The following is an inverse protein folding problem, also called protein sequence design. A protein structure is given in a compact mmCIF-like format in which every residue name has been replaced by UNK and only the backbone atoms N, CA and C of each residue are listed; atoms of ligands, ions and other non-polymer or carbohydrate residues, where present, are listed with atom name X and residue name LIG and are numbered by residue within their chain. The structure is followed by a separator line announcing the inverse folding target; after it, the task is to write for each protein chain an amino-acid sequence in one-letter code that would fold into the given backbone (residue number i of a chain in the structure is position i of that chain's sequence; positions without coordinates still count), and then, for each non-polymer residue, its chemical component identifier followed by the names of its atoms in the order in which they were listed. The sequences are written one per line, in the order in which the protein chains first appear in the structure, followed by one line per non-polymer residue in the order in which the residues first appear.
data_IF_902017689259
#
_entry.id   IF_902017689259
#
_cell.length_a   1.000
_cell.length_b   1.000
_cell.length_c   1.000
_cell.angle_alpha   90.00
_cell.angle_beta   90.00
_cell.angle_gamma   90.00
#
_symmetry.space_group_name_H-M   'P 1'
#
loop_
_entity.id
_entity.type
_entity.pdbx_description
1 polymer ?
#
# COMPACT_ATOMS: atom_id res chain seq x y z
N UNK A 1 14.44 -1.52 4.58
CA UNK A 1 12.94 -2.69 5.11
C UNK A 1 13.60 -4.24 4.86
N UNK A 2 13.07 -5.18 5.45
CA UNK A 2 13.42 -6.80 4.56
C UNK A 2 12.24 -7.28 4.76
N UNK A 3 12.44 -8.46 3.77
CA UNK A 3 10.68 -8.86 3.71
C UNK A 3 9.96 -9.61 4.78
N UNK A 4 10.92 -9.58 6.80
CA UNK A 4 10.19 -9.81 7.64
C UNK A 4 9.14 -8.70 7.91
N UNK A 5 9.82 -7.76 7.68
CA UNK A 5 8.58 -6.52 7.81
C UNK A 5 7.13 -6.74 6.75
N UNK A 6 7.16 -7.40 5.96
CA UNK A 6 5.86 -7.21 5.05
C UNK A 6 5.48 -8.84 5.98
N UNK A 7 5.83 -9.78 6.37
CA UNK A 7 5.32 -10.94 7.12
C UNK A 7 4.64 -10.18 8.52
N UNK A 8 5.31 -9.23 9.31
CA UNK A 8 5.28 -8.60 10.53
C UNK A 8 4.18 -7.93 10.03
N UNK A 9 3.77 -7.02 8.97
CA UNK A 9 2.36 -6.04 8.90
C UNK A 9 1.38 -7.06 8.42
N UNK A 10 1.27 -8.22 7.65
CA UNK A 10 1.02 -9.10 7.24
C UNK A 10 -0.01 -9.94 8.86
N UNK A 11 1.15 -10.04 9.37
CA UNK A 11 0.64 -10.76 10.69
C UNK A 11 -0.37 -10.17 11.99
N UNK A 12 -0.07 -8.47 11.85
CA UNK A 12 -0.59 -7.99 12.75
C UNK A 12 -2.24 -7.58 12.07
N UNK A 13 -2.92 -7.58 13.25
CA UNK A 13 -4.39 -7.51 13.78
C UNK A 13 -5.04 -5.70 13.24
N UNK A 14 -3.87 -4.90 13.42
CA UNK A 14 -4.21 -3.71 13.03
C UNK A 14 -4.31 -3.53 11.82
N UNK A 15 -3.31 -3.97 10.55
CA UNK A 15 -2.45 -3.12 9.67
C UNK A 15 -2.97 -4.38 8.59
N UNK A 16 -3.20 -5.82 8.48
CA UNK A 16 -2.97 -6.80 7.51
C UNK A 16 -4.58 -6.49 6.75
N UNK A 17 -5.04 -6.21 7.59
CA UNK A 17 -6.62 -5.79 6.61
C UNK A 17 -6.33 -4.46 5.73
N UNK A 18 -5.78 -3.12 6.03
CA UNK A 18 -5.50 -2.02 5.32
C UNK A 18 -4.76 -2.29 4.39
N UNK A 19 -3.30 -2.97 4.48
CA UNK A 19 -2.48 -3.41 3.42
C UNK A 19 -2.91 -4.12 2.48
N UNK A 20 -3.89 -4.90 2.32
CA UNK A 20 -4.38 -6.33 1.36
C UNK A 20 -5.12 -5.98 1.18
N UNK A 21 -6.50 -5.28 1.84
CA UNK A 21 -8.05 -4.55 1.52
C UNK A 21 -8.95 -5.85 1.17
N UNK A 22 -9.96 -5.22 1.14
CA UNK A 22 -11.23 -6.17 0.64
C UNK A 22 -11.22 -7.41 0.32
N UNK A 23 -10.50 -7.31 -0.96
CA UNK A 23 -10.36 -8.11 -2.36
C UNK A 23 -9.57 -9.45 -1.65
N UNK A 24 -8.68 -9.21 -0.72
CA UNK A 24 -8.36 -10.69 0.28
C UNK A 24 -9.20 -10.77 1.45
N UNK A 25 -10.09 -10.12 1.80
CA UNK A 25 -10.61 -10.41 3.18
C UNK A 25 -11.31 -11.98 2.88
N UNK A 26 -11.26 -12.22 2.15
CA UNK A 26 -11.80 -14.03 2.33
C UNK A 26 -10.47 -14.78 2.52
N UNK A 27 -9.61 -14.19 2.37
CA UNK A 27 -8.06 -15.24 2.59
C UNK A 27 -7.13 -14.73 3.93
N UNK A 28 -7.81 -13.45 4.45
CA UNK A 28 -7.21 -12.75 5.63
C UNK A 28 -6.87 -13.34 6.70
N UNK A 29 -7.43 -14.07 7.34
CA UNK A 29 -7.69 -15.03 8.19
C UNK A 29 -6.13 -15.97 8.39
N UNK A 30 -6.26 -16.49 7.23
CA UNK A 30 -5.74 -17.56 6.54
C UNK A 30 -3.57 -16.98 6.28
N UNK A 31 -3.74 -15.67 5.63
CA UNK A 31 -2.65 -15.08 5.34
C UNK A 31 -1.83 -14.87 6.59
N UNK A 32 -2.63 -14.11 7.63
CA UNK A 32 -2.27 -13.66 9.05
C UNK A 32 -1.80 -15.22 10.13
N UNK A 33 -2.54 -16.24 9.70
CA UNK A 33 -2.32 -17.50 10.55
C UNK A 33 -0.85 -17.98 9.57
N UNK A 34 -0.69 -17.89 8.77
CA UNK A 34 0.41 -18.03 8.00
C UNK A 34 2.34 -17.03 8.08
N UNK A 35 2.04 -15.84 8.24
CA UNK A 35 2.41 -14.52 8.46
C UNK A 35 2.31 -14.97 9.92
N UNK A 36 1.92 -15.30 10.97
CA UNK A 36 2.11 -15.50 12.50
C UNK A 36 3.08 -16.56 12.57
N UNK A 37 2.92 -17.72 12.14
CA UNK A 37 3.72 -18.95 12.29
C UNK A 37 4.94 -18.56 11.64
N UNK A 38 5.14 -17.81 10.58
CA UNK A 38 6.85 -17.32 9.81
C UNK A 38 7.68 -16.44 11.44
N UNK A 39 6.48 -15.47 11.57
CA UNK A 39 6.96 -14.35 13.04
C UNK A 39 7.69 -15.03 14.05
N UNK A 40 6.86 -16.07 14.08
CA UNK A 40 7.38 -17.01 15.22
C UNK A 40 8.80 -17.14 14.92
N UNK A 41 9.15 -18.62 13.94
CA UNK A 41 10.45 -18.79 13.13
C UNK A 41 11.54 -18.00 13.04
N UNK A 42 10.85 -16.38 13.03
CA UNK A 42 12.28 -15.30 12.57
C UNK A 42 12.59 -15.11 14.10
N UNK A 43 11.65 -14.98 15.11
CA UNK A 43 11.89 -14.72 16.24
C UNK A 43 12.36 -15.86 17.20
N UNK A 44 12.39 -17.25 16.87
CA UNK A 44 12.77 -18.30 17.16
C UNK A 44 13.03 -18.16 18.90
N UNK A 45 12.08 -17.86 19.64
CA UNK A 45 12.31 -17.36 21.03
C UNK A 45 12.49 -16.37 21.38
N UNK A 46 13.36 -15.76 20.73
CA UNK A 46 13.93 -14.28 21.36
C UNK A 46 12.98 -13.41 21.68
N UNK A 47 13.30 -12.27 22.42
CA UNK A 47 12.81 -11.82 23.08
C UNK A 47 12.34 -10.49 22.35
N UNK A 48 13.51 -10.02 21.47
CA UNK A 48 13.79 -8.57 20.29
C UNK A 48 14.23 -8.72 19.09
N UNK A 49 13.32 -8.05 17.75
CA UNK A 49 13.61 -8.13 16.98
C UNK A 49 15.23 -7.85 16.44
N UNK A 50 15.88 -6.86 16.81
CA UNK A 50 16.69 -6.14 16.54
C UNK A 50 17.61 -7.00 17.00
N UNK A 51 18.24 -7.28 18.07
CA UNK A 51 18.71 -7.93 18.68
C UNK A 51 19.03 -9.58 18.49
N UNK A 52 17.99 -9.91 18.66
CA UNK A 52 17.78 -11.71 19.07
C UNK A 52 17.79 -12.41 17.26
N UNK A 53 16.99 -11.37 16.09
CA UNK A 53 17.09 -12.30 15.43
C UNK A 53 18.16 -12.02 14.42
N UNK A 54 18.32 -13.18 13.55
CA UNK A 54 19.47 -13.86 12.61
C UNK A 54 18.97 -13.15 11.29
N UNK A 55 19.93 -12.02 11.13
CA UNK A 55 19.76 -11.26 9.95
C UNK A 55 20.45 -11.89 8.44
N UNK A 56 20.84 -13.21 8.55
CA UNK A 56 21.42 -13.50 7.12
C UNK A 56 20.34 -13.97 5.99
N UNK A 57 21.42 -13.72 4.91
CA UNK A 57 20.45 -13.79 3.75
C UNK A 57 19.92 -15.84 3.69
N UNK A 58 20.82 -15.85 4.19
CA UNK A 58 19.73 -17.87 4.28
C UNK A 58 18.70 -17.52 5.06
N UNK A 59 18.88 -17.19 6.34
CA UNK A 59 17.46 -17.22 7.16
C UNK A 59 16.53 -16.48 6.66
N UNK A 60 16.25 -15.26 5.60
CA UNK A 60 15.42 -14.37 5.01
C UNK A 60 15.34 -15.15 4.23
N UNK A 61 15.98 -15.50 2.89
CA UNK A 61 15.44 -16.12 2.13
C UNK A 61 14.15 -17.59 2.41
N UNK A 62 15.04 -18.38 3.65
CA UNK A 62 14.61 -19.45 3.97
C UNK A 62 13.00 -19.13 4.49
N UNK A 63 12.64 -17.79 5.38
CA UNK A 63 11.12 -17.61 5.70
C UNK A 63 10.60 -17.03 4.71
N UNK A 64 11.07 -16.49 3.34
CA UNK A 64 10.22 -15.79 2.46
C UNK A 64 9.94 -17.22 1.97
N UNK A 65 10.36 -17.92 1.70
CA UNK A 65 10.09 -19.18 0.84
C UNK A 65 9.30 -20.02 1.78
N UNK A 66 9.41 -20.40 2.90
CA UNK A 66 8.18 -21.20 3.93
C UNK A 66 6.97 -20.36 3.74
N UNK A 67 7.01 -18.68 3.62
CA UNK A 67 5.49 -18.06 3.98
C UNK A 67 5.20 -18.46 2.59
N UNK A 68 5.58 -18.27 1.50
CA UNK A 68 5.15 -17.76 -0.40
C UNK A 68 4.29 -19.62 -0.16
N UNK A 69 4.97 -20.50 0.72
CA UNK A 69 4.59 -22.02 0.18
C UNK A 69 3.20 -21.97 0.93
N UNK A 70 3.12 -21.22 2.16
CA UNK A 70 1.90 -21.44 2.93
C UNK A 70 1.17 -20.77 2.19
N UNK A 71 0.99 -19.78 1.60
CA UNK A 71 -0.05 -18.85 0.45
C UNK A 71 -0.54 -19.65 -0.51
N UNK A 72 1.06 -20.52 -1.12
CA UNK A 72 0.39 -21.34 -1.95
C UNK A 72 -0.58 -22.36 -2.07
N UNK A 73 -1.29 -22.61 -0.82
CA UNK A 73 -2.11 -23.70 -0.67
C UNK A 73 -3.45 -22.68 -0.17
N UNK A 74 -3.25 -21.98 -0.64
CA UNK A 74 -4.77 -21.18 -0.10
C UNK A 74 -5.73 -20.93 -1.61
N UNK A 75 -6.93 -20.43 -1.05
CA UNK A 75 -7.92 -20.21 -2.34
C UNK A 75 -7.22 -19.23 -3.12
N UNK A 76 -7.33 -18.73 -4.61
CA UNK A 76 -6.70 -17.76 -4.78
C UNK A 76 -5.04 -17.58 -4.99
N UNK A 77 -4.65 -18.69 -4.78
CA UNK A 77 -2.90 -18.24 -4.42
C UNK A 77 -2.14 -17.56 -5.75
N UNK A 78 -2.62 -17.67 -6.65
CA UNK A 78 -1.65 -17.24 -7.81
C UNK A 78 -1.76 -15.68 -7.37
N UNK A 79 -3.36 -15.08 -6.93
CA UNK A 79 -3.56 -12.90 -6.59
C UNK A 79 -2.52 -13.05 -5.92
N UNK A 80 -2.95 -13.66 -4.34
CA UNK A 80 -1.80 -13.60 -3.11
C UNK A 80 -0.31 -13.87 -3.37
N UNK A 81 -0.19 -14.51 -4.14
CA UNK A 81 1.57 -14.85 -4.00
C UNK A 81 1.70 -13.45 -4.94
N UNK A 82 1.38 -13.34 -6.14
CA UNK A 82 1.48 -12.22 -6.98
C UNK A 82 1.44 -10.57 -6.26
N UNK A 83 0.46 -10.48 -5.11
CA UNK A 83 0.75 -9.73 -4.15
C UNK A 83 1.82 -9.47 -2.90
N UNK A 84 2.53 -10.60 -2.87
CA UNK A 84 3.41 -10.82 -1.68
C UNK A 84 4.33 -10.09 -2.75
N UNK A 85 4.69 -10.51 -4.03
CA UNK A 85 5.67 -10.54 -4.80
C UNK A 85 5.83 -8.89 -4.94
N UNK A 86 4.83 -8.53 -5.61
CA UNK A 86 4.75 -7.24 -5.38
C UNK A 86 5.38 -5.91 -4.55
N UNK A 87 4.81 -6.30 -3.06
CA UNK A 87 5.24 -5.87 -1.52
C UNK A 87 6.78 -6.03 -1.74
N UNK A 88 7.12 -6.95 -2.20
CA UNK A 88 8.63 -7.57 -1.23
C UNK A 88 9.72 -6.70 -2.38
N UNK A 89 8.97 -6.29 -3.95
CA UNK A 89 9.71 -5.54 -4.71
C UNK A 89 9.84 -3.77 -4.27
N UNK A 90 8.89 -3.82 -3.17
CA UNK A 90 8.80 -2.05 -2.88
C UNK A 90 10.35 -2.41 -1.55
N UNK A 91 9.95 -3.16 -0.52
CA UNK A 91 11.10 -3.62 -0.29
C UNK A 91 12.98 -3.50 -0.37
N UNK A 92 12.50 -4.22 -1.64
CA UNK A 92 14.23 -4.85 -2.32
C UNK A 92 14.55 -3.67 -3.17
N UNK A 93 13.47 -2.56 -3.32
CA UNK A 93 14.34 -1.41 -4.12
C UNK A 93 14.64 -0.53 -3.41
N UNK A 94 14.30 -0.63 -2.41
CA UNK A 94 14.95 0.55 -1.54
C UNK A 94 14.00 1.91 -1.94
N UNK A 95 13.24 2.14 -2.12
CA UNK A 95 12.13 3.48 -3.06
C UNK A 95 12.12 4.08 -1.82
N UNK A 96 13.13 4.93 -1.66
CA UNK A 96 13.37 5.85 -0.26
C UNK A 96 12.10 7.13 -0.89
N UNK A 97 11.28 6.85 -0.35
CA UNK A 97 9.63 7.22 -0.61
C UNK A 97 10.06 9.03 0.16
N UNK A 98 10.48 9.70 -1.05
CA UNK A 98 10.71 11.35 -1.07
C UNK A 98 9.41 11.12 -1.63
N UNK A 99 8.68 10.26 -2.67
CA UNK A 99 7.10 10.38 -3.19
C UNK A 99 6.14 10.04 -2.29
N UNK A 100 5.99 9.32 -1.10
CA UNK A 100 5.56 8.90 -0.38
C UNK A 100 3.85 9.63 -0.35
N UNK A 101 4.28 11.67 0.07
CA UNK A 101 3.34 12.51 0.49
C UNK A 101 2.57 12.60 -1.60
N UNK A 102 3.40 12.57 -1.94
CA UNK A 102 2.64 12.49 -3.64
C UNK A 102 1.86 11.26 -4.19
N UNK A 103 2.55 10.13 -3.67
CA UNK A 103 1.77 8.83 -3.75
C UNK A 103 0.40 8.94 -3.04
N UNK A 104 0.38 9.46 -1.88
CA UNK A 104 -1.02 9.22 -0.93
C UNK A 104 -1.63 10.75 -1.50
N UNK A 105 -1.33 11.76 -2.41
CA UNK A 105 -1.60 12.75 -2.92
C UNK A 105 -2.64 12.27 -4.12
N UNK A 106 -1.82 11.70 -4.76
CA UNK A 106 -2.63 11.29 -5.84
C UNK A 106 -3.63 10.02 -5.74
N UNK A 107 -3.52 9.14 -4.77
CA UNK A 107 -4.63 8.16 -4.22
C UNK A 107 -6.14 8.96 -3.96
N UNK A 108 -5.81 10.30 -2.71
CA UNK A 108 -6.74 10.93 -2.46
C UNK A 108 -7.87 11.84 -3.46
N UNK A 109 -6.77 12.60 -4.60
CA UNK A 109 -7.18 13.02 -5.99
C UNK A 109 -8.16 11.89 -6.23
N UNK A 110 -7.57 10.56 -6.67
CA UNK A 110 -8.24 9.59 -7.41
C UNK A 110 -9.43 9.42 -6.71
N UNK A 111 -9.54 8.88 -5.51
CA UNK A 111 -10.58 9.04 -4.94
C UNK A 111 -11.59 9.73 -5.00
N UNK A 112 -11.57 11.15 -4.71
CA UNK A 112 -12.19 12.66 -4.97
C UNK A 112 -13.07 12.77 -6.21
N UNK A 113 -11.93 12.00 -7.14
CA UNK A 113 -12.49 12.60 -8.54
C UNK A 113 -13.32 11.15 -8.61
N UNK A 114 -12.91 10.07 -8.53
CA UNK A 114 -13.72 9.10 -8.38
C UNK A 114 -15.20 8.83 -7.87
N UNK A 115 -15.56 9.95 -6.46
CA UNK A 115 -16.90 9.75 -6.45
C UNK A 115 -17.38 11.51 -7.16
N UNK A 116 -16.61 12.01 -7.34
CA UNK A 116 -17.33 13.26 -8.13
C UNK A 116 -17.35 14.43 -6.83
N UNK A 117 -16.55 14.06 -5.95
CA UNK A 117 -16.17 14.57 -4.97
C UNK A 117 -15.49 16.20 -5.06
N UNK A 118 -15.60 17.06 -5.80
CA UNK A 118 -14.74 17.97 -6.46
C UNK A 118 -15.22 19.43 -6.04
N UNK A 119 -15.36 19.68 -5.45
CA UNK A 119 -15.84 20.90 -4.74
C UNK A 119 -15.06 21.82 -4.32
N UNK A 120 -13.50 21.30 -3.76
CA UNK A 120 -12.53 22.17 -3.39
C UNK A 120 -11.24 21.13 -4.38
N UNK A 121 -11.50 20.96 -5.52
CA UNK A 121 -10.83 20.93 -6.80
C UNK A 121 -10.02 22.32 -7.37
N UNK A 122 -8.76 22.65 -7.92
CA UNK A 122 -8.38 23.29 -8.38
C UNK A 122 -8.55 23.45 -9.90
N UNK A 123 -8.61 22.07 -10.46
CA UNK A 123 -8.61 22.22 -11.78
C UNK A 123 -9.82 22.32 -12.44
N UNK A 124 -10.42 22.48 -13.45
CA UNK A 124 -12.03 23.03 -14.36
C UNK A 124 -12.03 21.27 -14.56
N UNK A 125 -13.41 20.99 -14.03
CA UNK A 125 -14.35 20.00 -14.03
C UNK A 125 -15.70 20.12 -15.37
N UNK A 126 -14.82 19.50 -16.64
CA UNK A 126 -15.50 19.75 -17.68
C UNK A 126 -16.07 18.51 -17.86
N UNK A 127 -17.31 18.78 -18.80
CA UNK A 127 -18.18 17.46 -19.11
C UNK A 127 -17.65 16.46 -19.63
N UNK A 128 -16.59 16.33 -20.34
CA UNK A 128 -15.29 15.26 -20.73
C UNK A 128 -14.71 14.51 -19.41
N UNK A 129 -14.63 15.06 -18.21
CA UNK A 129 -14.09 14.56 -17.18
C UNK A 129 -14.93 14.03 -16.75
N UNK A 130 -16.30 14.61 -16.59
CA UNK A 130 -17.34 13.86 -15.39
C UNK A 130 -17.71 12.39 -16.62
N UNK A 131 -18.10 12.43 -17.75
CA UNK A 131 -18.00 11.40 -18.84
C UNK A 131 -17.03 10.30 -18.70
N UNK A 132 -16.00 10.40 -18.59
CA UNK A 132 -14.92 9.75 -17.63
C UNK A 132 -15.04 9.13 -16.37
N UNK A 133 -15.12 9.61 -15.71
CA UNK A 133 -15.48 9.56 -14.22
C UNK A 133 -16.91 8.64 -14.50
N UNK A 134 -17.92 8.97 -15.01
CA UNK A 134 -19.19 8.04 -15.34
C UNK A 134 -18.65 7.03 -16.35
N UNK A 135 -17.46 6.51 -17.00
CA UNK A 135 -17.23 5.25 -17.61
C UNK A 135 -16.52 3.79 -16.88
N UNK A 136 -15.80 4.72 -15.29
CA UNK A 136 -15.35 4.17 -15.12
C UNK A 136 -15.68 3.44 -13.63
N UNK A 137 -16.96 4.23 -13.29
CA UNK A 137 -17.87 3.77 -12.38
C UNK A 137 -18.70 2.88 -12.71
N UNK A 138 -19.15 2.90 -14.18
CA UNK A 138 -20.29 2.03 -15.25
C UNK A 138 -19.53 0.69 -15.73
N UNK A 139 -18.16 0.73 -15.71
CA UNK A 139 -17.28 -0.55 -15.96
C UNK A 139 -17.14 -1.01 -14.92
N UNK A 140 -17.66 -0.75 -13.37
CA UNK A 140 -17.21 -1.04 -12.02
C UNK A 140 -15.60 -1.15 -11.89
N UNK A 141 -14.98 -0.36 -12.54
CA UNK A 141 -13.72 -0.48 -12.34
C UNK A 141 -13.22 -0.31 -10.76
N UNK A 142 -12.30 -1.19 -10.34
CA UNK A 142 -11.59 -1.11 -8.76
C UNK A 142 -11.17 0.18 -8.66
N UNK A 143 -11.31 1.05 -7.51
CA UNK A 143 -10.46 1.79 -6.68
C UNK A 143 -10.05 1.23 -6.03
N UNK A 144 -8.38 0.76 -5.73
CA UNK A 144 -8.03 0.90 -4.53
C UNK A 144 -8.35 1.62 -3.45
N UNK A 145 -9.09 1.66 -3.07
CA UNK A 145 -9.71 3.09 -1.45
C UNK A 145 -9.88 2.08 -0.45
N UNK A 146 -9.22 1.27 0.33
CA UNK A 146 -9.31 1.62 1.44
C UNK A 146 -8.62 2.97 2.20
N UNK A 147 -9.35 3.51 2.47
CA UNK A 147 -8.82 4.42 3.98
C UNK A 147 -7.34 5.44 3.30
N UNK A 148 -7.38 6.69 3.26
CA UNK A 148 -6.68 7.01 3.03
C UNK A 148 -5.67 7.97 4.63
N UNK A 149 -5.06 6.87 5.03
CA UNK A 149 -4.21 6.95 5.88
C UNK A 149 -2.81 7.62 5.59
N UNK A 150 -2.80 8.84 7.05
CA UNK A 150 -1.42 9.67 6.68
C UNK A 150 -0.71 8.84 7.95
N UNK A 151 0.26 9.46 8.42
CA UNK A 151 1.68 9.13 9.19
C UNK A 151 1.10 9.45 10.76
N UNK A 152 -0.20 10.36 10.94
CA UNK A 152 -0.56 9.96 11.97
C UNK A 152 -2.09 9.36 12.50
N UNK A 153 -2.01 9.17 11.35
CA UNK A 153 -3.48 7.70 11.19
C UNK A 153 -2.89 6.71 11.51
N UNK A 154 -1.66 6.39 10.99
CA UNK A 154 -1.05 5.22 11.10
C UNK A 154 -0.55 4.78 12.53
N UNK A 155 0.07 5.96 12.84
CA UNK A 155 0.97 5.88 14.32
C UNK A 155 -0.20 5.33 15.33
N UNK A 156 -1.52 6.43 15.04
CA UNK A 156 -2.59 6.22 16.01
C UNK A 156 -3.28 4.60 16.28
N UNK A 157 -3.13 4.24 14.88
CA UNK A 157 -3.55 2.32 14.93
C UNK A 157 -2.60 1.89 15.37
N UNK A 158 -1.85 2.16 15.31
CA UNK A 158 -0.63 1.46 15.86
C UNK A 158 -0.57 1.03 17.52
N UNK A 159 -0.77 2.42 17.94
CA UNK A 159 -0.46 2.97 19.46
C UNK A 159 -1.56 2.19 20.23
N UNK A 160 -2.68 2.63 19.36
CA UNK A 160 -4.35 1.87 20.10
C UNK A 160 -4.39 0.16 19.85
N UNK A 161 -3.39 -0.14 19.08
CA UNK A 161 -3.74 -1.39 18.82
C UNK A 161 -3.39 -2.12 19.81
N UNK A 162 -4.12 -3.32 20.70
CA UNK A 162 -4.27 -4.23 21.33
C UNK A 162 -5.07 -5.68 21.75
N UNK A 163 -5.10 -5.94 20.37
CA UNK A 163 -4.91 -7.11 20.33
C UNK A 163 -4.46 -8.08 21.05
N UNK A 164 -4.16 -9.08 21.30
CA UNK A 164 -3.06 -10.13 22.24
C UNK A 164 -1.73 -10.10 20.75
N UNK A 165 -1.88 -10.04 19.91
CA UNK A 165 -0.78 -10.39 18.75
C UNK A 165 -0.74 -9.42 18.64
N UNK A 166 -0.73 -7.76 18.45
CA UNK A 166 -0.60 -6.54 18.17
C UNK A 166 0.52 -6.22 19.46
N UNK A 167 0.04 -6.78 20.66
CA UNK A 167 1.06 -6.52 22.07
C UNK A 167 2.08 -7.45 22.22
N UNK A 168 1.98 -8.55 21.65
CA UNK A 168 3.25 -9.51 21.16
C UNK A 168 4.35 -8.46 20.48
N UNK A 169 3.34 -8.46 18.95
CA UNK A 169 4.26 -7.93 18.05
C UNK A 169 4.64 -6.43 18.47
N UNK A 170 4.23 -5.63 19.39
CA UNK A 170 4.75 -4.58 20.13
C UNK A 170 5.88 -4.53 21.25
N UNK A 171 6.16 -5.93 21.75
CA UNK A 171 6.93 -6.31 22.46
C UNK A 171 8.12 -6.61 21.56
N UNK A 172 8.13 -7.39 20.38
CA UNK A 172 9.17 -8.09 19.66
C UNK A 172 10.12 -6.90 18.91
N UNK A 173 9.42 -5.76 18.84
CA UNK A 173 9.92 -4.27 18.23
C UNK A 173 10.36 -3.36 19.32
N UNK A 174 10.62 -3.65 20.58
CA UNK A 174 10.39 -3.08 21.53
C UNK A 174 11.19 -1.87 21.32
N UNK A 175 12.84 -2.07 20.98
CA UNK A 175 13.86 -1.23 20.86
C UNK A 175 13.90 -0.26 19.30
N UNK A 176 12.96 -0.52 18.39
CA UNK A 176 12.60 0.63 17.51
C UNK A 176 10.75 0.10 17.22
N UNK A 177 10.30 0.96 18.47
CA UNK A 177 8.66 0.76 18.54
C UNK A 177 7.76 1.22 17.00
N UNK A 178 8.58 1.98 16.31
CA UNK A 178 7.49 2.73 14.97
C UNK A 178 8.35 2.26 13.98
N UNK A 179 8.95 1.24 13.78
CA UNK A 179 9.76 0.46 12.47
C UNK A 179 8.24 -0.07 11.59
N UNK A 180 7.51 -0.68 12.23
CA UNK A 180 6.14 -1.40 11.82
C UNK A 180 5.32 -0.10 10.83
N UNK A 181 4.81 0.87 11.74
CA UNK A 181 4.64 1.72 11.26
C UNK A 181 5.28 2.58 9.97
N UNK A 182 6.49 2.89 10.04
CA UNK A 182 7.38 3.23 8.75
C UNK A 182 6.85 2.22 7.38
N UNK A 183 7.54 1.23 8.15
CA UNK A 183 7.15 -0.04 7.25
C UNK A 183 5.96 -0.06 6.13
N UNK A 184 5.00 -0.05 7.15
CA UNK A 184 3.53 0.16 6.64
C UNK A 184 3.32 1.19 5.81
N UNK A 185 3.83 2.12 6.23
CA UNK A 185 3.15 3.85 5.35
C UNK A 185 3.68 3.48 4.55
N UNK A 186 5.65 2.91 4.05
CA UNK A 186 6.41 2.46 2.61
C UNK A 186 5.18 1.56 1.83
N UNK A 187 5.16 0.84 2.41
CA UNK A 187 4.11 -0.33 1.44
C UNK A 187 2.21 0.40 0.93
N UNK A 188 1.71 0.41 2.08
CA UNK A 188 0.32 1.71 1.96
C UNK A 188 0.42 2.66 0.91
N UNK A 189 1.78 3.54 0.93
CA UNK A 189 2.23 4.80 -0.12
C UNK A 189 2.93 4.48 -0.96
N UNK A 190 3.18 3.16 -1.31
CA UNK A 190 3.82 2.74 -2.50
C UNK A 190 3.46 3.21 -3.76
N UNK A 191 4.01 3.07 -5.15
CA UNK A 191 3.62 2.98 -6.37
C UNK A 191 2.66 2.11 -6.62
N UNK A 192 2.84 0.89 -5.87
CA UNK A 192 1.66 -0.42 -5.71
C UNK A 192 0.13 0.42 -5.70
N UNK A 193 0.17 0.98 -4.81
CA UNK A 193 -1.22 1.39 -4.35
C UNK A 193 -2.17 1.99 -5.46
N UNK A 194 -1.02 2.72 -6.47
CA UNK A 194 -1.85 3.06 -7.94
C UNK A 194 -1.81 2.27 -8.62
N UNK A 195 -1.96 1.20 -8.56
CA UNK A 195 -2.01 -0.34 -9.38
C UNK A 195 -3.34 -0.27 -10.55
N UNK A 196 -4.46 -0.10 -9.72
CA UNK A 196 -5.72 0.22 -10.17
C UNK A 196 -5.60 1.37 -11.66
N UNK A 197 -4.81 2.21 -11.82
CA UNK A 197 -4.55 3.14 -12.47
C UNK A 197 -3.95 2.27 -13.86
N UNK A 198 -3.47 1.19 -14.06
CA UNK A 198 -3.38 0.83 -14.97
C UNK A 198 -4.17 -0.40 -15.52
N UNK A 199 -5.30 -1.04 -14.42
CA UNK A 199 -6.09 -1.51 -14.98
C UNK A 199 -7.50 0.05 -15.64
N UNK A 200 -7.48 1.09 -14.98
CA UNK A 200 -8.11 2.16 -16.00
C UNK A 200 -7.62 2.17 -17.48
N UNK A 201 -6.81 2.33 -17.38
CA UNK A 201 -5.75 2.51 -18.60
C UNK A 201 -6.39 1.24 -20.29
N UNK A 202 -5.98 -0.11 -19.30
CA UNK A 202 -6.72 -0.98 -20.48
C UNK A 202 -8.34 -1.78 -20.24
N UNK A 203 -8.97 -0.81 -19.64
CA UNK A 203 -10.41 -0.62 -19.65
C UNK A 203 -11.18 -0.03 -20.58
N UNK A 204 -10.72 1.67 -20.61
CA UNK A 204 -11.23 2.85 -20.82
C UNK A 204 -10.44 2.93 -22.28
N UNK A 205 -11.29 3.38 -23.11
CA UNK A 205 -11.09 4.26 -24.25
C UNK A 205 -9.57 5.54 -23.77
N UNK A 206 -9.27 5.67 -24.82
CA UNK A 206 -7.41 6.32 -24.64
C UNK A 206 -7.78 7.98 -24.10
N UNK A 207 -8.82 8.03 -24.76
CA UNK A 207 -8.92 9.46 -24.55
C UNK A 207 -10.01 9.55 -22.95
N UNK A 208 -10.57 9.33 -22.91
CA UNK A 208 -11.14 9.27 -21.68
C UNK A 208 -10.47 8.89 -20.44
N UNK A 209 -9.32 7.97 -20.20
CA UNK A 209 -8.08 7.51 -19.52
C UNK A 209 -6.82 8.81 -19.80
N UNK A 210 -6.38 9.35 -20.63
CA UNK A 210 -6.02 10.77 -20.61
C UNK A 210 -6.88 11.51 -19.89
N UNK A 211 -8.15 12.36 -19.82
CA UNK A 211 -8.78 13.01 -19.04
C UNK A 211 -8.62 12.62 -17.83
N UNK A 212 -9.15 11.66 -17.54
CA UNK A 212 -8.91 11.47 -16.05
C UNK A 212 -7.48 11.22 -15.75
N UNK A 213 -6.24 10.62 -15.93
CA UNK A 213 -4.61 11.21 -15.63
C UNK A 213 -4.70 12.26 -15.58
N UNK A 214 -4.67 12.87 -16.35
CA UNK A 214 -4.15 14.40 -16.60
C UNK A 214 -5.17 15.25 -15.56
N UNK A 215 -6.16 15.06 -15.19
CA UNK A 215 -6.86 15.66 -14.10
C UNK A 215 -6.35 15.15 -12.90
N UNK A 216 -5.86 14.13 -12.64
CA UNK A 216 -5.35 13.16 -11.30
C UNK A 216 -3.82 14.25 -11.04
N UNK A 217 -2.98 14.13 -12.34
CA UNK A 217 -1.86 14.44 -12.13
C UNK A 217 -1.83 16.21 -11.94
N UNK A 218 -2.55 16.92 -12.16
CA UNK A 218 -2.82 18.53 -12.16
C UNK A 218 -3.54 19.16 -11.06
N UNK A 219 -4.71 18.29 -10.37
CA UNK A 219 -4.89 18.46 -9.30
C UNK A 219 -4.12 18.21 -8.31
N UNK A 220 -3.04 16.89 -7.95
CA UNK A 220 -2.05 16.51 -7.13
C UNK A 220 -1.14 17.29 -7.36
N UNK A 221 -0.73 17.83 -8.63
CA UNK A 221 -0.06 18.99 -8.44
C UNK A 221 0.17 19.68 -7.98
N UNK A 222 -1.18 20.83 -7.82
CA UNK A 222 -1.32 22.02 -7.26
C UNK A 222 -1.55 21.65 -5.92
N UNK A 223 -2.35 21.14 -5.12
CA UNK A 223 -2.42 20.62 -4.47
C UNK A 223 -1.30 20.09 -3.63
N UNK A 224 -0.09 19.78 -3.94
CA UNK A 224 0.78 19.59 -3.57
C UNK A 224 1.70 20.42 -3.42
N UNK A 225 1.93 21.82 -4.77
CA UNK A 225 2.50 22.79 -4.60
C UNK A 225 2.38 24.06 -3.45
N UNK A 226 1.48 23.77 -2.96
CA UNK A 226 0.58 24.56 -1.69
C UNK A 226 1.10 24.31 -0.41
N UNK A 227 1.53 22.60 -0.47
CA UNK A 227 1.88 22.26 0.85
C UNK A 227 3.55 22.06 0.54
N UNK A 228 4.39 21.36 -0.24
CA UNK A 228 5.57 21.72 -0.41
C UNK A 228 5.97 21.38 -1.79
N UNK A 229 6.51 22.47 -1.97
CA UNK A 229 7.19 22.51 -3.77
C UNK A 229 8.01 21.27 -3.98
N UNK A 230 8.76 21.07 -3.44
CA UNK A 230 10.16 20.27 -3.58
C UNK A 230 9.16 18.64 -3.58
N UNK A 231 7.88 18.58 -3.23
CA UNK A 231 7.22 17.39 -3.52
C UNK A 231 6.33 17.28 -4.67
N UNK A 232 6.10 18.44 -5.30
CA UNK A 232 5.19 18.82 -6.22
C UNK A 232 5.62 18.50 -7.46
N UNK A 233 6.74 18.07 -7.33
CA UNK A 233 7.71 18.18 -8.83
C UNK A 233 8.22 16.27 -8.90
N UNK A 234 7.73 15.67 -7.47
CA UNK A 234 7.62 14.15 -7.54
C UNK A 234 6.13 13.64 -7.73
N UNK A 235 5.54 14.43 -8.26
CA UNK A 235 4.19 14.30 -8.96
C UNK A 235 3.91 13.67 -10.45
N UNK A 236 4.25 14.05 -10.78
CA UNK A 236 4.18 14.02 -12.36
C UNK A 236 5.58 12.55 -12.41
N UNK A 237 6.82 12.49 -12.38
CA UNK A 237 7.01 11.29 -12.58
C UNK A 237 6.48 10.34 -11.38
N UNK A 238 5.55 10.44 -10.90
CA UNK A 238 5.05 9.17 -10.09
C UNK A 238 3.77 9.04 -11.07
N UNK A 239 3.41 9.60 -11.73
CA UNK A 239 2.42 9.76 -13.04
C UNK A 239 2.76 9.42 -14.70
N UNK A 240 3.55 9.69 -14.74
CA UNK A 240 4.37 9.08 -16.69
C UNK A 240 4.36 7.65 -16.13
N UNK A 241 4.90 7.14 -16.11
CA UNK A 241 4.65 5.46 -15.74
C UNK A 241 3.05 4.68 -15.97
N UNK A 242 1.96 5.74 -16.01
CA UNK A 242 0.52 5.32 -16.74
C UNK A 242 0.07 5.57 -17.97
N UNK A 243 1.34 6.57 -18.77
CA UNK A 243 0.23 6.97 -19.75
C UNK A 243 1.79 7.19 -20.83
N UNK A 244 2.89 6.99 -20.51
CA UNK A 244 4.29 6.96 -21.39
C UNK A 244 4.43 5.44 -21.65
#
# INVERSE_FOLDING_TARGET
MNFDHVIFIASTDCFSGELLGERFAANLDDIKYAARAETLEIMKGGSDYYYDADFSEVRVAKTKNDFLQRLAVLKDSGFILSKFSELYEVTSKQILNENANSIRLIKNVSIRLYWLNVDEFQIEVSDALIEAVMQVQNLELPLEAETDLDWDDIDELWKEASTDWDKYMKGIMSDVPDALCGSFNELYNSPLSLSHLYLWRDKLPSNQFLTLIQAIEDEAFLEMEKINKDYALLVRPAMKQFYE
#
